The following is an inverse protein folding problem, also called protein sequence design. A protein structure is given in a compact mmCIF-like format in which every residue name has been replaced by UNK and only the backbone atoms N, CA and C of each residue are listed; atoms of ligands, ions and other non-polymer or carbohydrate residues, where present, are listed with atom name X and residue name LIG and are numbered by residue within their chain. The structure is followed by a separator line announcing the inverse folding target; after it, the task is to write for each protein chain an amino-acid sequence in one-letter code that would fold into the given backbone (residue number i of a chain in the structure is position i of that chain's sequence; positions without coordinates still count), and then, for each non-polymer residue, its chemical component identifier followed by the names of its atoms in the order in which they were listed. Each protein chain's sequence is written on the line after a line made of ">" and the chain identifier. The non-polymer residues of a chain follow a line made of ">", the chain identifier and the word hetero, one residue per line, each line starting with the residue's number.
data_IF_067852400888
#
_entry.id   IF_067852400888
#
_cell.length_a   1.000
_cell.length_b   1.000
_cell.length_c   1.000
_cell.angle_alpha   90.00
_cell.angle_beta   90.00
_cell.angle_gamma   90.00
#
_symmetry.space_group_name_H-M   'P 1'
#
loop_
_entity.id
_entity.type
_entity.pdbx_description
1 polymer ?
#
# COMPACT_ATOMS: atom_id res chain seq x y z
N UNK A 1 -8.19 9.67 0.32
CA UNK A 1 -7.43 9.38 1.42
C UNK A 1 -6.18 10.28 1.19
N UNK A 2 -5.99 10.63 0.02
CA UNK A 2 -4.46 11.47 -0.82
C UNK A 2 -4.50 12.86 0.14
N UNK A 3 -6.28 13.18 -0.01
CA UNK A 3 -6.57 14.92 0.78
C UNK A 3 -6.36 14.44 2.04
N UNK A 4 -6.19 13.89 2.92
CA UNK A 4 -6.14 13.88 4.59
C UNK A 4 -4.68 13.32 4.91
N UNK A 5 -3.88 13.50 4.16
CA UNK A 5 -2.40 13.11 4.42
C UNK A 5 -1.42 13.81 5.36
N UNK A 6 -2.00 15.12 5.59
CA UNK A 6 -1.52 16.20 6.16
C UNK A 6 -1.87 16.01 7.42
N UNK A 7 -3.10 15.57 8.15
CA UNK A 7 -3.78 15.01 9.00
C UNK A 7 -2.91 13.85 9.51
N UNK A 8 -2.40 13.20 8.65
CA UNK A 8 -1.90 11.98 9.52
C UNK A 8 -0.33 12.45 9.83
N UNK A 9 0.42 13.79 8.98
CA UNK A 9 1.43 13.92 8.83
C UNK A 9 1.68 14.95 10.53
N UNK A 10 0.81 15.00 10.71
CA UNK A 10 0.63 16.37 12.15
C UNK A 10 0.73 15.31 13.17
N UNK A 11 0.48 14.15 13.28
CA UNK A 11 0.36 13.22 14.38
C UNK A 11 1.63 12.50 14.49
N UNK A 12 2.38 12.85 13.54
CA UNK A 12 3.37 12.09 13.36
C UNK A 12 3.34 10.49 12.99
N UNK A 13 2.24 10.48 11.79
CA UNK A 13 2.02 9.02 11.05
C UNK A 13 2.36 9.19 9.88
N UNK A 14 2.95 8.60 9.25
CA UNK A 14 3.15 7.70 7.78
C UNK A 14 1.96 7.02 7.34
N UNK A 15 1.15 7.24 6.23
CA UNK A 15 0.62 6.56 5.37
C UNK A 15 0.64 5.41 4.45
N UNK A 16 0.58 4.00 4.85
CA UNK A 16 1.02 3.04 3.47
C UNK A 16 0.30 2.15 2.95
N UNK A 17 0.43 2.25 1.82
CA UNK A 17 -0.58 1.29 0.78
C UNK A 17 -0.02 -0.03 0.69
N UNK A 18 -0.29 -0.88 1.17
CA UNK A 18 -0.23 -2.20 1.30
C UNK A 18 -1.21 -3.27 -0.10
N UNK A 19 -0.36 -4.20 -1.06
CA UNK A 19 -1.06 -4.82 -2.08
C UNK A 19 -0.27 -6.40 -2.12
N UNK A 20 -0.76 -7.10 -2.55
CA UNK A 20 0.22 -8.74 -2.72
C UNK A 20 0.47 -8.98 -3.99
N UNK A 21 0.62 -7.63 -5.05
CA UNK A 21 1.09 -7.54 -6.41
C UNK A 21 2.55 -7.08 -6.43
N UNK A 22 2.90 -7.29 -7.28
CA UNK A 22 4.40 -7.04 -7.36
C UNK A 22 4.46 -4.79 -7.57
N UNK A 23 6.01 -5.03 -7.57
CA UNK A 23 6.52 -3.70 -7.43
C UNK A 23 5.95 -3.03 -8.63
N UNK A 24 6.22 -3.66 -9.78
CA UNK A 24 5.78 -3.27 -11.24
C UNK A 24 4.39 -2.87 -11.53
N UNK A 25 3.71 -3.71 -10.55
CA UNK A 25 1.98 -3.55 -11.30
C UNK A 25 2.02 -2.44 -9.79
N UNK A 26 2.16 -2.03 -9.15
CA UNK A 26 2.83 -1.03 -8.07
C UNK A 26 2.39 0.65 -8.76
N UNK A 27 3.76 0.19 -9.57
CA UNK A 27 4.46 1.84 -10.93
C UNK A 27 2.89 1.40 -11.21
N UNK A 28 2.75 0.94 -12.55
CA UNK A 28 1.25 0.54 -13.20
C UNK A 28 0.24 1.27 -12.69
N UNK A 29 0.21 0.88 -11.72
CA UNK A 29 -1.00 1.31 -11.20
C UNK A 29 -0.99 2.69 -10.65
N UNK A 30 0.05 3.05 -10.06
CA UNK A 30 0.30 4.44 -9.28
C UNK A 30 0.43 5.82 -10.62
N UNK A 31 1.12 5.53 -12.07
CA UNK A 31 1.19 6.09 -12.95
C UNK A 31 -0.55 6.58 -13.72
N UNK A 32 -1.31 5.25 -13.63
CA UNK A 32 -2.77 4.89 -14.07
C UNK A 32 -3.41 5.98 -13.22
N UNK A 33 -3.37 6.15 -11.84
CA UNK A 33 -4.05 6.87 -10.81
C UNK A 33 -3.22 8.61 -10.99
N UNK A 34 -2.54 9.17 -11.99
CA UNK A 34 -1.41 10.04 -11.86
C UNK A 34 -0.61 10.48 -11.01
N UNK A 35 -0.22 9.69 -10.24
CA UNK A 35 0.78 9.66 -9.52
C UNK A 35 -0.04 9.23 -7.80
N UNK A 36 0.42 9.19 -6.62
CA UNK A 36 0.34 8.74 -5.14
C UNK A 36 1.21 9.37 -4.80
N UNK A 37 1.03 10.31 -3.51
CA UNK A 37 1.60 10.83 -2.47
C UNK A 37 2.27 9.82 -1.60
N UNK A 38 1.96 8.87 -1.44
CA UNK A 38 2.32 7.83 -0.53
C UNK A 38 2.99 6.51 -0.94
N UNK A 39 3.46 6.04 -0.20
CA UNK A 39 4.41 4.81 -1.05
C UNK A 39 3.38 3.42 -0.76
N UNK A 40 3.40 2.77 -1.42
CA UNK A 40 3.11 1.23 -1.81
C UNK A 40 3.85 0.24 -1.29
N UNK A 41 3.98 -0.92 -0.77
CA UNK A 41 4.26 -2.06 -0.37
C UNK A 41 3.93 -3.07 -0.72
N UNK A 42 4.85 -3.72 -1.48
CA UNK A 42 4.99 -5.17 -2.32
C UNK A 42 4.66 -6.36 -1.22
N UNK A 43 3.65 -7.05 -0.95
CA UNK A 43 3.45 -8.25 -0.09
C UNK A 43 3.27 -9.32 -0.88
N UNK A 44 4.43 -9.18 -2.32
CA UNK A 44 4.54 -10.30 -3.03
C UNK A 44 5.54 -11.29 -3.06
N UNK A 45 6.19 -11.43 -2.05
CA UNK A 45 6.73 -12.62 -2.21
C UNK A 45 7.29 -12.51 -0.38
N UNK A 46 7.41 -13.64 0.11
CA UNK A 46 6.10 -14.79 0.24
C UNK A 46 5.12 -14.09 0.21
N UNK A 47 4.12 -15.34 -0.83
CA UNK A 47 3.04 -14.09 -1.22
C UNK A 47 1.98 -14.30 0.16
N UNK A 48 2.07 -12.25 0.35
CA UNK A 48 0.72 -12.34 1.46
C UNK A 48 1.29 -12.44 2.86
N UNK A 49 2.70 -12.70 2.81
CA UNK A 49 3.58 -12.78 4.34
C UNK A 49 3.02 -11.94 5.38
N UNK A 50 2.85 -10.61 4.86
CA UNK A 50 2.57 -9.60 5.84
C UNK A 50 0.99 -9.67 6.12
N UNK A 51 0.02 -9.81 4.75
CA UNK A 51 -0.87 -9.69 4.86
C UNK A 51 -1.43 -11.02 5.60
N UNK A 52 -1.15 -12.10 5.95
CA UNK A 52 -1.06 -13.01 6.62
C UNK A 52 -1.01 -12.80 7.92
N UNK A 53 -0.24 -12.13 8.39
CA UNK A 53 -0.15 -12.30 10.00
C UNK A 53 -0.71 -10.96 10.69
N UNK A 54 -0.97 -10.09 9.86
CA UNK A 54 -2.27 -9.15 10.01
C UNK A 54 -3.92 -10.24 10.31
N UNK A 55 -3.72 -11.02 9.77
CA UNK A 55 -5.01 -11.98 9.10
C UNK A 55 -5.72 -10.98 8.28
N UNK A 56 -5.52 -10.55 7.74
CA UNK A 56 -5.84 -9.59 6.74
C UNK A 56 -6.15 -10.52 5.47
N UNK A 57 -5.79 -11.80 5.53
CA UNK A 57 -5.62 -12.90 4.40
C UNK A 57 -7.04 -13.05 3.58
N UNK A 58 -7.07 -12.96 2.28
CA UNK A 58 -8.38 -13.16 1.72
C UNK A 58 -8.59 -15.01 0.83
N UNK A 59 -9.64 -15.66 1.26
CA UNK A 59 -9.22 -16.63 0.81
C UNK A 59 -10.54 -16.88 0.08
N UNK A 60 -10.42 -16.31 -1.10
CA UNK A 60 -11.27 -16.48 -2.55
C UNK A 60 -11.09 -17.61 -3.21
#
# INVERSE_FOLDING_TARGET
>A
MQANLGRFEELNAQVLGISVDSVFAHQAFAEKLGGLDYPLLADFHPKGAVTKEYGLWFEG
#
